data_IF_343810193469
#
_entry.id   IF_343810193469
#
_cell.length_a   1.000
_cell.length_b   1.000
_cell.length_c   1.000
_cell.angle_alpha   90.00
_cell.angle_beta   90.00
_cell.angle_gamma   90.00
#
_symmetry.space_group_name_H-M   'P 1'
#
loop_
_entity.id
_entity.type
_entity.pdbx_description
1 polymer ?
#
# COMPACT_ATOMS: atom_id res chain seq x y z
N UNK A 1 15.05 8.98 16.75
CA UNK A 1 14.12 8.39 15.33
C UNK A 1 12.99 7.60 15.86
N UNK A 2 11.91 7.67 15.29
CA UNK A 2 10.50 6.81 15.35
C UNK A 2 10.74 5.80 15.84
N UNK A 3 10.73 5.31 16.72
CA UNK A 3 10.56 4.16 17.28
C UNK A 3 8.83 3.34 16.93
N UNK A 4 9.04 2.98 15.27
CA UNK A 4 8.14 2.01 14.53
C UNK A 4 7.75 0.50 15.22
N UNK A 5 8.36 0.22 15.96
CA UNK A 5 8.13 -0.88 16.78
C UNK A 5 6.70 -0.93 17.70
N UNK A 6 6.34 0.50 17.69
CA UNK A 6 5.14 0.70 18.68
C UNK A 6 4.22 1.22 17.67
N UNK A 7 3.81 1.06 16.68
CA UNK A 7 2.82 1.81 16.02
C UNK A 7 2.22 0.03 15.25
N UNK A 8 0.92 0.34 15.64
CA UNK A 8 -0.01 -1.12 14.94
C UNK A 8 -0.26 -0.67 13.79
N UNK A 9 -0.23 1.05 12.77
CA UNK A 9 -0.82 1.11 11.71
C UNK A 9 0.08 1.95 11.42
N UNK A 10 0.61 1.74 10.14
CA UNK A 10 1.59 2.33 9.29
C UNK A 10 0.51 3.11 8.11
N UNK A 11 0.43 4.61 8.19
CA UNK A 11 -0.77 4.97 6.40
C UNK A 11 0.56 5.42 5.60
N UNK A 12 0.85 5.61 4.34
CA UNK A 12 1.31 6.16 3.33
C UNK A 12 0.69 7.22 2.13
N UNK A 13 0.93 8.28 2.15
CA UNK A 13 -0.16 8.80 1.33
C UNK A 13 0.59 8.59 -0.23
N UNK A 14 0.37 8.62 -0.76
CA UNK A 14 0.35 8.23 -2.24
C UNK A 14 -0.25 9.51 -3.41
N UNK A 15 0.63 9.85 -3.87
CA UNK A 15 0.29 10.92 -5.16
C UNK A 15 1.24 10.06 -6.69
N UNK A 16 0.04 9.76 -7.50
CA UNK A 16 0.77 9.56 -8.85
C UNK A 16 -0.09 9.87 -10.04
N UNK A 17 0.22 10.69 -10.99
CA UNK A 17 0.01 11.47 -11.90
C UNK A 17 -1.47 12.39 -11.77
N UNK A 18 -1.33 12.95 -10.38
CA UNK A 18 -2.35 13.57 -9.91
C UNK A 18 -3.41 13.12 -9.00
N UNK A 19 -3.52 11.78 -8.90
CA UNK A 19 -4.17 11.23 -8.11
C UNK A 19 -3.88 10.59 -7.10
N UNK A 20 -4.44 10.81 -5.48
CA UNK A 20 -4.26 11.07 -4.32
C UNK A 20 -4.54 9.61 -4.13
N UNK A 21 -4.15 8.55 -3.40
CA UNK A 21 -4.51 7.21 -2.51
C UNK A 21 -3.82 6.93 -1.38
N UNK A 22 -4.58 5.99 -0.73
CA UNK A 22 -3.18 5.78 0.55
C UNK A 22 -3.15 3.88 0.24
N UNK A 23 -1.67 3.61 0.51
CA UNK A 23 -1.54 2.18 1.53
C UNK A 23 -1.31 2.27 2.72
N UNK A 24 -2.00 1.27 3.31
CA UNK A 24 -2.02 1.13 4.40
C UNK A 24 -1.84 -0.21 4.66
N UNK A 25 -0.47 -0.44 5.62
CA UNK A 25 -0.39 -1.53 6.81
C UNK A 25 -0.81 -1.52 7.97
N UNK A 26 -1.57 -2.59 7.96
CA UNK A 26 -2.56 -3.28 9.48
C UNK A 26 -1.02 -4.21 10.12
N UNK A 27 -0.10 -3.78 10.85
CA UNK A 27 1.03 -4.76 11.36
C UNK A 27 0.38 -5.58 12.20
N UNK A 28 -1.15 -5.25 12.94
CA UNK A 28 -1.67 -6.39 13.85
C UNK A 28 -2.06 -7.59 13.37
N UNK A 29 -3.42 -7.23 11.90
CA UNK A 29 -3.87 -7.87 11.66
C UNK A 29 -3.19 -8.63 10.46
N UNK A 30 -1.85 -8.36 9.95
CA UNK A 30 -1.51 -8.47 8.90
C UNK A 30 -1.62 -8.68 7.33
N UNK A 31 -2.36 -7.32 7.08
CA UNK A 31 -3.13 -6.53 6.09
C UNK A 31 -2.35 -5.54 5.38
N UNK A 32 -2.26 -5.53 4.01
CA UNK A 32 -1.87 -4.48 2.93
C UNK A 32 -3.30 -4.18 2.61
N UNK A 33 -3.80 -2.91 2.98
CA UNK A 33 -4.56 -2.24 2.06
C UNK A 33 -4.70 -1.19 1.25
N UNK A 34 -4.59 -1.06 -0.32
CA UNK A 34 -5.04 0.07 -0.60
C UNK A 34 -6.45 0.51 -0.99
N UNK A 35 -6.36 2.31 -0.32
CA UNK A 35 -7.60 2.71 0.40
C UNK A 35 -7.54 3.82 -1.03
N UNK A 36 -8.62 3.95 -2.31
CA UNK A 36 -9.06 5.05 -2.75
C UNK A 36 -10.03 4.85 -3.53
N UNK A 37 -10.44 6.06 -3.59
CA UNK A 37 -12.18 6.58 -3.80
C UNK A 37 -12.27 5.94 -5.47
N UNK A 38 -11.48 5.78 -6.24
CA UNK A 38 -11.42 5.75 -8.13
C UNK A 38 -12.15 4.38 -7.83
N UNK A 39 -13.37 3.97 -8.73
CA UNK A 39 -13.27 2.69 -9.34
C UNK A 39 -12.38 1.77 -10.25
N UNK A 40 -12.49 0.61 -9.68
CA UNK A 40 -11.37 -0.38 -9.77
C UNK A 40 -10.61 -0.44 -11.03
N UNK A 41 -11.61 -0.04 -11.70
CA UNK A 41 -10.58 -0.44 -13.16
C UNK A 41 -9.81 0.95 -13.84
N UNK A 42 -9.82 2.51 -13.11
CA UNK A 42 -9.42 3.44 -13.72
C UNK A 42 -8.22 4.15 -13.04
N UNK A 43 -7.57 3.40 -12.09
CA UNK A 43 -6.59 3.37 -11.25
C UNK A 43 -5.25 4.19 -12.34
N UNK A 44 -4.64 4.98 -11.72
CA UNK A 44 -3.49 5.25 -12.40
C UNK A 44 -2.03 3.90 -12.18
N UNK A 45 -2.37 3.47 -11.23
CA UNK A 45 -1.48 2.30 -10.29
C UNK A 45 -1.65 1.21 -10.92
N UNK A 46 -0.58 0.20 -11.22
CA UNK A 46 -0.79 -1.47 -11.28
C UNK A 46 -1.27 -2.24 -9.43
N UNK A 47 -2.01 -3.32 -9.97
CA UNK A 47 -2.01 -3.88 -7.83
C UNK A 47 -0.81 -4.79 -8.37
N UNK A 48 -0.30 -5.47 -9.69
CA UNK A 48 -0.27 -6.51 -9.72
C UNK A 48 1.62 -6.52 -9.39
N UNK A 49 2.04 -7.99 -8.58
CA UNK A 49 3.41 -7.91 -9.11
C UNK A 49 3.88 -8.61 -10.06
N UNK A 50 4.78 -7.78 -10.82
CA UNK A 50 5.74 -7.95 -11.85
C UNK A 50 7.07 -9.01 -11.86
N UNK A 51 7.13 -9.90 -12.90
CA UNK A 51 8.72 -10.36 -12.40
C UNK A 51 9.69 -9.88 -12.47
N UNK A 52 9.82 -8.88 -13.45
CA UNK A 52 10.65 -7.71 -12.71
C UNK A 52 10.16 -6.55 -12.26
N UNK A 53 11.22 -5.49 -11.72
CA UNK A 53 10.78 -4.45 -10.79
C UNK A 53 10.41 -3.97 -11.52
N UNK A 54 10.12 -3.54 -12.95
CA UNK A 54 9.84 -2.53 -13.62
C UNK A 54 8.39 -2.59 -14.15
N UNK A 55 8.30 -4.13 -13.88
CA UNK A 55 6.90 -4.51 -14.39
C UNK A 55 5.99 -4.31 -12.90
N UNK A 56 6.60 -4.34 -11.57
CA UNK A 56 5.96 -4.57 -10.37
C UNK A 56 5.64 -3.02 -10.61
N UNK A 57 3.93 -3.12 -9.88
CA UNK A 57 3.08 -2.00 -9.81
C UNK A 57 3.48 -1.19 -8.16
N UNK A 58 3.27 0.29 -8.74
CA UNK A 58 3.67 1.28 -7.26
C UNK A 58 3.26 0.52 -6.07
N UNK A 59 1.86 0.55 -5.87
CA UNK A 59 1.75 -0.03 -4.30
C UNK A 59 2.70 -1.51 -4.54
N UNK A 60 2.91 -2.19 -4.65
CA UNK A 60 3.66 -3.40 -4.37
C UNK A 60 5.08 -2.99 -4.09
N UNK A 61 5.62 -2.16 -4.80
CA UNK A 61 7.07 -1.49 -4.62
C UNK A 61 6.80 -1.06 -3.53
N UNK A 62 6.18 -0.17 -2.65
CA UNK A 62 5.82 0.65 -1.71
C UNK A 62 5.80 -0.41 -0.77
N UNK A 63 4.96 -1.63 -0.90
CA UNK A 63 5.09 -2.92 -0.01
C UNK A 63 6.49 -3.49 0.23
N UNK A 64 7.11 -3.60 -0.65
CA UNK A 64 8.44 -4.37 -0.86
C UNK A 64 9.60 -3.45 0.02
N UNK A 65 9.49 -2.04 -0.08
CA UNK A 65 9.89 -0.91 0.58
C UNK A 65 9.56 -1.30 2.02
N UNK A 66 8.88 -1.23 2.60
CA UNK A 66 8.31 -0.81 3.43
C UNK A 66 8.40 -1.97 4.15
N UNK A 67 8.34 -3.70 4.39
CA UNK A 67 8.70 -4.77 4.54
C UNK A 67 10.49 -4.99 4.49
N UNK A 68 11.05 -4.75 3.97
CA UNK A 68 12.31 -4.41 3.63
C UNK A 68 13.11 -3.44 5.37
N UNK A 69 12.34 -1.99 5.54
CA UNK A 69 12.62 -1.07 6.29
C UNK A 69 11.90 -1.93 7.78
N UNK A 70 10.67 -2.78 8.27
CA UNK A 70 10.33 -3.58 9.16
C UNK A 70 11.66 -4.18 9.60
N UNK A 71 12.15 -4.92 8.58
CA UNK A 71 13.37 -6.02 8.45
C UNK A 71 14.21 -5.37 9.31
N UNK A 72 14.86 -3.89 8.43
CA UNK A 72 16.36 -3.01 9.11
C UNK A 72 15.80 -2.51 10.47
N UNK A 73 14.77 -2.61 11.00
CA UNK A 73 14.47 -1.99 12.36
C UNK A 73 13.94 -3.62 12.89
N UNK A 74 14.21 -4.76 12.65
CA UNK A 74 14.09 -5.29 13.71
C UNK A 74 12.51 -6.00 14.32
N UNK A 75 11.84 -5.24 13.65
CA UNK A 75 9.93 -4.99 14.18
C UNK A 75 9.24 -6.66 13.97
N UNK A 76 8.85 -6.89 14.21
CA UNK A 76 8.36 -8.50 15.01
C UNK A 76 7.15 -9.02 13.48
N UNK A 77 6.48 -8.03 13.72
CA UNK A 77 5.66 -7.97 12.29
C UNK A 77 6.53 -8.34 10.70
N UNK A 78 7.54 -8.04 10.78
CA UNK A 78 8.61 -8.35 9.15
C UNK A 78 8.04 -9.36 8.33
N UNK A 79 8.15 -10.23 9.43
CA UNK A 79 8.10 -11.87 8.31
C UNK A 79 6.84 -12.15 7.98
N UNK A 80 5.64 -11.99 8.80
CA UNK A 80 4.33 -11.84 8.50
C UNK A 80 3.69 -10.64 7.28
N UNK A 81 4.49 -9.68 7.38
CA UNK A 81 3.92 -8.93 6.67
C UNK A 81 4.34 -8.90 4.68
N UNK A 82 5.67 -9.73 5.20
CA UNK A 82 6.05 -10.32 3.58
C UNK A 82 4.94 -10.86 2.64
N UNK A 83 4.39 -11.86 4.01
CA UNK A 83 3.31 -12.72 2.89
C UNK A 83 2.21 -11.99 3.59
N UNK A 84 1.80 -10.99 3.66
CA UNK A 84 0.76 -9.88 3.44
C UNK A 84 0.29 -9.72 1.87
N UNK A 85 -1.24 -9.99 1.63
CA UNK A 85 -1.42 -9.93 0.53
C UNK A 85 -1.93 -8.19 0.13
N UNK A 86 -1.24 -7.96 -0.42
CA UNK A 86 -1.81 -6.60 -1.04
C UNK A 86 -3.09 -6.08 -1.87
N UNK A 87 -4.55 -5.59 -0.97
CA UNK A 87 -5.61 -5.77 -2.16
C UNK A 87 -6.39 -4.21 -1.87
N UNK A 88 -7.12 -3.79 -2.76
CA UNK A 88 -7.97 -2.73 -2.27
C UNK A 88 -8.96 -2.87 -1.95
N UNK A 89 -9.29 -1.97 -1.11
CA UNK A 89 -10.27 -1.57 0.09
C UNK A 89 -11.69 -1.08 -1.33
N UNK A 90 -12.46 -2.43 -1.16
CA UNK A 90 -13.87 -1.54 -1.69
C UNK A 90 -14.53 -0.33 -1.06
N UNK A 91 -14.89 0.92 -1.50
CA UNK A 91 -15.74 2.03 -0.89
C UNK A 91 -16.92 1.93 -1.27
N UNK A 92 -17.85 2.10 -0.79
CA UNK A 92 -19.07 2.28 -1.31
C UNK A 92 -19.52 3.36 -1.57
N UNK A 93 -18.50 4.48 -1.57
CA UNK A 93 -18.72 6.19 -2.34
C UNK A 93 -17.65 6.39 -3.23
N UNK A 94 -16.83 5.13 -3.50
CA UNK A 94 -15.90 4.96 -4.82
C UNK A 94 -16.89 6.21 -6.60
N UNK A 95 -15.97 6.59 -6.57
CA UNK A 95 -16.38 7.63 -7.80
C UNK A 95 -15.51 6.91 -9.64
N UNK A 96 -16.04 7.39 -9.74
CA UNK A 96 -15.34 7.27 -11.71
C UNK A 96 -14.79 8.42 -11.82
N UNK A 97 -15.04 9.98 -11.28
CA UNK A 97 -14.31 11.27 -12.13
C UNK A 97 -13.22 11.67 -11.66
N UNK A 98 -12.87 10.79 -10.24
CA UNK A 98 -11.38 11.48 -9.55
C UNK A 98 -10.36 12.00 -9.90
N UNK A 99 -9.96 13.14 -11.39
CA UNK A 99 -9.22 13.06 -12.15
C UNK A 99 -9.01 14.46 -12.32
N UNK A 100 -9.86 15.42 -11.75
CA UNK A 100 -10.08 16.85 -12.00
C UNK A 100 -10.40 17.52 -10.67
N UNK A 101 -9.33 17.35 -10.06
CA UNK A 101 -9.15 18.56 -9.12
C UNK A 101 -9.27 19.71 -9.11
#
# INVERSE_FOLDING_TARGET
MLELKEFNIIIIPMIERKHFYLICFDLENVKVKLIDNMVSNNGFYRMSAGTKFKETGTPCKVKNYMVGYLKDVKHPSAARMAAATLTKKTLEWATSDNFND
#
